data_IF_838990161571
#
_entry.id   IF_838990161571
#
_cell.length_a   1.000
_cell.length_b   1.000
_cell.length_c   1.000
_cell.angle_alpha   90.00
_cell.angle_beta   90.00
_cell.angle_gamma   90.00
#
_symmetry.space_group_name_H-M   'P 1'
#
loop_
_entity.id
_entity.type
_entity.pdbx_description
1 polymer ?
#
# COMPACT_ATOMS: atom_id res chain seq x y z
N UNK A 1 -29.78 4.04 -5.11
CA UNK A 1 -28.75 4.57 -6.17
C UNK A 1 -27.96 3.43 -6.68
N UNK A 2 -27.54 3.35 -8.26
CA UNK A 2 -27.27 2.67 -9.27
C UNK A 2 -25.82 3.13 -9.96
N UNK A 3 -25.11 4.05 -8.58
CA UNK A 3 -23.54 4.25 -9.36
C UNK A 3 -21.95 3.79 -8.66
N UNK A 4 -22.05 2.47 -8.68
CA UNK A 4 -20.97 1.95 -8.46
C UNK A 4 -20.52 1.25 -9.29
N UNK A 5 -21.59 0.86 -10.32
CA UNK A 5 -20.79 -0.06 -11.50
C UNK A 5 -19.99 -1.47 -11.37
N UNK A 6 -20.30 -1.84 -10.17
CA UNK A 6 -19.64 -3.46 -9.91
C UNK A 6 -20.58 -4.44 -10.77
N UNK A 7 -21.91 -4.12 -11.21
CA UNK A 7 -22.43 -5.21 -12.03
C UNK A 7 -22.23 -4.77 -13.33
N UNK A 8 -21.54 -4.18 -13.89
CA UNK A 8 -21.03 -3.83 -15.32
C UNK A 8 -20.98 -5.47 -16.16
N UNK A 9 -21.15 -5.29 -17.00
CA UNK A 9 -21.01 -6.93 -17.98
C UNK A 9 -20.80 -6.06 -19.24
N UNK A 10 -20.29 -7.24 -20.46
CA UNK A 10 -20.30 -7.02 -21.79
C UNK A 10 -21.15 -7.10 -22.36
N UNK A 11 -22.20 -5.99 -22.96
CA UNK A 11 -23.35 -6.64 -23.96
C UNK A 11 -23.01 -5.98 -25.62
N UNK A 12 -23.16 -7.11 -26.70
CA UNK A 12 -22.41 -6.92 -27.80
C UNK A 12 -20.82 -6.07 -27.84
N UNK A 13 -20.13 -6.62 -27.00
CA UNK A 13 -18.96 -5.64 -26.95
C UNK A 13 -18.89 -4.65 -25.90
N UNK A 14 -19.92 -3.72 -25.78
CA UNK A 14 -19.97 -3.06 -25.06
C UNK A 14 -19.66 -2.79 -23.47
N UNK A 15 -19.51 -2.13 -22.51
CA UNK A 15 -19.44 -2.44 -21.23
C UNK A 15 -21.02 -1.65 -20.78
N UNK A 16 -21.63 -2.54 -20.06
CA UNK A 16 -23.07 -1.82 -19.78
C UNK A 16 -22.93 -1.82 -17.87
N UNK A 17 -23.55 -1.04 -17.30
CA UNK A 17 -23.93 -1.60 -15.63
C UNK A 17 -25.56 -2.21 -15.96
N UNK A 18 -25.32 -3.61 -15.58
CA UNK A 18 -26.31 -4.63 -16.05
C UNK A 18 -27.67 -4.36 -15.20
N UNK A 19 -26.93 -3.58 -13.59
CA UNK A 19 -28.74 -3.06 -12.59
C UNK A 19 -29.44 -2.27 -13.35
N UNK A 20 -28.76 -1.68 -14.30
CA UNK A 20 -29.83 -0.37 -14.82
C UNK A 20 -30.74 -1.10 -16.01
N UNK A 21 -30.43 -2.25 -16.62
CA UNK A 21 -30.60 -2.87 -18.26
C UNK A 21 -31.93 -3.87 -17.70
N UNK A 22 -32.94 -3.41 -18.43
CA UNK A 22 -34.41 -4.75 -17.91
C UNK A 22 -34.06 -5.75 -19.04
N UNK A 23 -34.65 -6.48 -18.10
CA UNK A 23 -34.20 -8.11 -19.47
C UNK A 23 -35.06 -8.41 -20.61
N UNK A 24 -35.89 -7.49 -20.64
CA UNK A 24 -36.69 -7.55 -22.08
C UNK A 24 -35.87 -6.49 -23.05
N UNK A 25 -34.50 -5.66 -22.89
CA UNK A 25 -33.55 -4.90 -23.68
C UNK A 25 -32.11 -5.81 -24.09
N UNK A 26 -32.35 -7.14 -23.19
CA UNK A 26 -31.02 -7.63 -23.34
C UNK A 26 -31.48 -8.71 -23.71
N UNK A 27 -32.24 -9.29 -24.30
CA UNK A 27 -32.91 -10.11 -25.49
C UNK A 27 -32.59 -9.98 -27.08
N UNK A 28 -31.61 -11.29 -27.12
CA UNK A 28 -30.56 -11.11 -28.53
C UNK A 28 -29.30 -10.58 -28.54
N UNK A 29 -29.11 -9.96 -27.63
CA UNK A 29 -27.68 -9.72 -27.39
C UNK A 29 -26.56 -10.96 -26.92
N UNK A 30 -25.43 -10.74 -27.37
CA UNK A 30 -24.32 -11.51 -26.61
C UNK A 30 -23.79 -10.95 -25.24
N UNK A 31 -24.22 -11.67 -24.01
CA UNK A 31 -23.47 -11.13 -23.41
C UNK A 31 -22.28 -11.69 -22.53
N UNK A 32 -21.34 -11.30 -22.46
CA UNK A 32 -19.98 -11.35 -21.11
C UNK A 32 -19.82 -11.21 -20.05
N UNK A 33 -19.85 -11.63 -19.21
CA UNK A 33 -19.08 -11.72 -17.70
C UNK A 33 -17.95 -11.87 -17.27
N UNK A 34 -17.64 -11.72 -16.06
CA UNK A 34 -16.11 -11.77 -15.76
C UNK A 34 -15.98 -13.23 -16.17
N UNK A 35 -16.70 -13.98 -15.78
CA UNK A 35 -16.51 -15.68 -15.62
C UNK A 35 -16.06 -16.33 -17.61
N UNK A 36 -16.66 -15.08 -18.62
CA UNK A 36 -16.53 -15.17 -20.08
C UNK A 36 -15.41 -14.60 -20.78
N UNK A 37 -14.22 -14.07 -19.79
CA UNK A 37 -13.01 -13.19 -20.07
C UNK A 37 -12.15 -14.65 -20.49
N UNK A 38 -12.42 -15.32 -19.34
CA UNK A 38 -11.41 -16.31 -18.96
C UNK A 38 -11.48 -17.38 -17.70
N UNK A 39 -10.74 -18.53 -18.15
CA UNK A 39 -10.98 -19.74 -16.53
C UNK A 39 -9.75 -19.35 -15.65
N UNK A 40 -9.77 -20.37 -14.55
CA UNK A 40 -8.71 -20.88 -13.75
C UNK A 40 -7.65 -21.41 -14.44
N UNK A 41 -8.14 -22.41 -15.67
CA UNK A 41 -7.04 -22.74 -16.31
C UNK A 41 -6.37 -22.05 -17.69
N UNK A 42 -7.24 -21.43 -18.06
CA UNK A 42 -6.94 -19.76 -18.73
C UNK A 42 -6.94 -18.86 -18.87
N UNK A 43 -6.31 -18.28 -17.78
CA UNK A 43 -6.15 -16.73 -17.23
C UNK A 43 -6.74 -15.86 -18.86
N UNK A 44 -7.22 -14.65 -18.70
CA UNK A 44 -7.67 -13.46 -19.84
C UNK A 44 -6.43 -12.68 -19.47
N UNK A 45 -5.73 -12.35 -20.74
CA UNK A 45 -4.52 -11.14 -20.46
C UNK A 45 -4.19 -10.52 -19.51
N UNK A 46 -5.92 -9.51 -19.74
CA UNK A 46 -6.66 -7.94 -18.82
C UNK A 46 -6.98 -9.04 -16.86
N UNK A 47 -7.19 -10.15 -17.15
CA UNK A 47 -7.15 -10.31 -15.51
C UNK A 47 -5.56 -10.55 -15.06
N UNK A 48 -4.98 -11.59 -15.88
CA UNK A 48 -3.66 -11.69 -15.30
C UNK A 48 -3.00 -10.28 -14.78
N UNK A 49 -3.33 -9.17 -15.82
CA UNK A 49 -2.46 -8.02 -15.53
C UNK A 49 -3.20 -7.35 -14.25
N UNK A 50 -4.29 -7.82 -14.17
CA UNK A 50 -5.20 -7.05 -12.96
C UNK A 50 -4.08 -7.92 -11.60
N UNK A 51 -4.03 -9.13 -12.09
CA UNK A 51 -3.06 -9.59 -10.71
C UNK A 51 -1.57 -9.44 -10.17
N UNK A 52 -1.20 -9.22 -11.99
CA UNK A 52 0.40 -8.50 -11.70
C UNK A 52 0.26 -7.74 -11.11
N UNK A 53 -0.35 -6.64 -11.06
CA UNK A 53 -0.13 -4.82 -10.74
C UNK A 53 -0.92 -4.93 -9.15
N UNK A 54 -1.34 -5.94 -8.79
CA UNK A 54 -2.05 -6.35 -7.21
C UNK A 54 -3.36 -5.21 -7.68
N UNK A 55 -3.90 -5.11 -8.73
CA UNK A 55 -5.39 -4.11 -8.12
C UNK A 55 -6.41 -5.19 -8.05
N UNK A 56 -6.38 -6.20 -7.17
CA UNK A 56 -7.46 -6.31 -6.42
C UNK A 56 -6.77 -6.62 -4.98
N UNK A 57 -8.20 -5.87 -4.10
CA UNK A 57 -8.04 -6.16 -2.34
C UNK A 57 -9.43 -6.79 -1.69
N UNK A 58 -10.50 -5.93 -1.60
CA UNK A 58 -11.74 -6.97 -1.32
C UNK A 58 -12.33 -7.44 -2.45
N UNK A 59 -11.98 -7.51 -3.67
CA UNK A 59 -12.47 -7.94 -4.95
C UNK A 59 -13.41 -7.79 -5.46
N UNK A 60 -14.76 -7.05 -4.59
CA UNK A 60 -16.08 -6.48 -4.88
C UNK A 60 -16.28 -5.60 -6.47
N UNK A 61 -15.23 -4.99 -6.43
CA UNK A 61 -15.12 -4.03 -7.79
C UNK A 61 -14.80 -4.32 -9.15
N UNK A 62 -14.20 -5.12 -8.76
CA UNK A 62 -13.29 -5.74 -9.72
C UNK A 62 -13.81 -6.52 -10.71
N UNK A 63 -14.50 -7.31 -10.82
CA UNK A 63 -15.59 -7.76 -12.09
C UNK A 63 -16.27 -6.77 -12.87
N UNK A 64 -16.76 -5.68 -12.09
CA UNK A 64 -16.97 -4.47 -13.33
C UNK A 64 -16.01 -3.33 -13.73
N UNK A 65 -14.52 -3.58 -12.89
CA UNK A 65 -13.71 -2.57 -13.20
C UNK A 65 -13.15 -3.47 -14.50
N UNK A 66 -12.83 -5.52 -14.65
CA UNK A 66 -12.09 -5.74 -15.82
C UNK A 66 -13.31 -5.72 -17.14
N UNK A 67 -14.43 -5.49 -16.41
CA UNK A 67 -15.38 -5.09 -17.67
C UNK A 67 -15.32 -4.00 -18.28
N UNK A 68 -15.32 -3.22 -17.25
CA UNK A 68 -14.94 -1.45 -17.82
C UNK A 68 -14.00 -1.23 -18.66
N UNK A 69 -12.67 -1.81 -18.36
CA UNK A 69 -11.59 -1.99 -18.87
C UNK A 69 -11.41 -2.68 -19.95
N UNK A 70 -12.19 -4.14 -20.15
CA UNK A 70 -12.37 -4.71 -21.50
C UNK A 70 -13.16 -4.45 -22.63
N UNK A 71 -14.09 -3.47 -22.15
CA UNK A 71 -15.29 -2.49 -23.39
C UNK A 71 -14.43 -1.13 -23.69
N UNK A 72 -13.49 -0.78 -22.33
CA UNK A 72 -12.49 0.39 -23.24
C UNK A 72 -11.82 -0.26 -24.43
N UNK A 73 -10.88 -1.38 -24.32
CA UNK A 73 -10.04 -1.85 -24.95
C UNK A 73 -10.90 -2.93 -26.50
N UNK A 74 -11.86 -2.95 -26.13
CA UNK A 74 -12.71 -3.54 -27.53
C UNK A 74 -12.85 -2.24 -28.52
N UNK A 75 -13.02 -1.04 -27.62
CA UNK A 75 -13.12 0.11 -28.75
C UNK A 75 -11.51 0.97 -28.85
N UNK A 76 -10.68 1.26 -28.14
CA UNK A 76 -9.97 1.46 -27.87
C UNK A 76 -8.60 0.26 -28.06
N UNK A 77 -7.60 0.68 -28.76
CA UNK A 77 -6.81 -0.66 -28.65
C UNK A 77 -5.29 0.10 -27.64
N UNK A 78 -5.22 1.07 -27.67
CA UNK A 78 -4.49 1.87 -26.89
C UNK A 78 -4.63 3.34 -26.56
N UNK A 79 -5.67 3.20 -25.32
CA UNK A 79 -6.22 3.94 -24.65
C UNK A 79 -5.30 4.60 -23.78
N UNK A 80 -5.38 6.45 -23.94
CA UNK A 80 -4.29 7.34 -23.09
C UNK A 80 -5.11 7.20 -21.71
N UNK A 81 -4.56 7.82 -20.55
CA UNK A 81 -4.71 8.06 -19.10
C UNK A 81 -6.08 8.60 -18.69
N UNK A 82 -6.28 9.92 -20.23
CA UNK A 82 -7.87 10.15 -19.72
C UNK A 82 -8.91 9.26 -20.23
N UNK A 83 -8.66 8.58 -21.22
CA UNK A 83 -9.55 7.54 -21.76
C UNK A 83 -9.66 6.61 -20.66
N UNK A 84 -8.80 5.97 -20.07
CA UNK A 84 -8.62 5.04 -18.96
C UNK A 84 -9.71 5.68 -17.85
N UNK A 85 -9.36 6.84 -16.82
CA UNK A 85 -10.10 7.39 -16.26
C UNK A 85 -11.43 7.39 -16.63
N UNK A 86 -11.83 7.95 -18.05
CA UNK A 86 -13.01 7.87 -17.98
C UNK A 86 -14.05 6.78 -18.07
N UNK A 87 -13.02 6.02 -18.55
CA UNK A 87 -13.89 4.52 -18.38
C UNK A 87 -14.09 3.82 -17.32
N UNK A 88 -13.18 4.37 -16.12
CA UNK A 88 -13.68 3.28 -14.84
C UNK A 88 -14.23 4.73 -13.84
N UNK A 89 -14.91 6.04 -14.33
CA UNK A 89 -15.14 7.24 -13.43
C UNK A 89 -16.18 6.60 -12.67
N UNK A 90 -17.28 6.12 -13.42
CA UNK A 90 -18.49 5.42 -12.19
C UNK A 90 -17.83 4.09 -11.76
N UNK A 91 -16.90 3.53 -11.98
CA UNK A 91 -16.55 2.07 -11.23
C UNK A 91 -16.36 2.36 -9.51
N UNK A 92 -17.02 2.69 -8.81
CA UNK A 92 -16.27 2.71 -7.56
C UNK A 92 -15.73 1.34 -6.66
N UNK A 93 -14.71 1.93 -6.27
CA UNK A 93 -13.77 1.57 -5.41
C UNK A 93 -13.09 1.77 -4.15
N UNK A 94 -13.66 0.61 -2.93
CA UNK A 94 -13.93 1.38 -1.78
C UNK A 94 -12.29 1.18 -1.29
N UNK A 95 -11.67 0.48 -1.59
CA UNK A 95 -9.93 -0.30 -1.53
C UNK A 95 -9.30 0.56 -1.99
N UNK A 96 -9.82 1.85 -3.30
CA UNK A 96 -8.75 2.55 -3.64
C UNK A 96 -7.33 2.36 -4.65
N UNK A 97 -7.71 1.00 -5.14
CA UNK A 97 -6.63 0.03 -6.06
C UNK A 97 -7.05 1.36 -7.62
N UNK A 98 -7.34 2.39 -8.06
CA UNK A 98 -7.96 2.83 -9.63
C UNK A 98 -6.36 3.07 -10.08
N UNK A 99 -5.31 3.60 -9.32
CA UNK A 99 -4.20 3.56 -9.79
C UNK A 99 -3.58 2.23 -10.16
N UNK A 100 -3.39 1.43 -9.71
CA UNK A 100 -3.19 0.15 -10.22
C UNK A 100 -4.39 -0.83 -11.52
N UNK A 101 -5.37 -0.59 -11.34
CA UNK A 101 -6.15 -0.76 -12.15
C UNK A 101 -5.90 -0.04 -13.72
N UNK A 102 -5.53 0.92 -13.60
CA UNK A 102 -4.69 2.13 -14.81
C UNK A 102 -3.80 1.63 -14.97
N UNK A 103 -2.77 1.18 -14.59
CA UNK A 103 -1.50 -0.04 -14.70
C UNK A 103 -1.83 -1.06 -15.31
N UNK A 104 -2.50 -1.85 -14.74
CA UNK A 104 -2.98 -3.38 -15.66
C UNK A 104 -3.77 -3.18 -16.67
N UNK A 105 -4.48 -1.91 -17.07
CA UNK A 105 -4.96 -1.87 -18.51
C UNK A 105 -3.68 -1.35 -19.51
N UNK A 106 -2.73 -0.84 -18.95
CA UNK A 106 -1.55 0.11 -19.96
C UNK A 106 -0.59 -1.57 -19.71
N UNK A 107 0.01 -2.46 -18.82
CA UNK A 107 0.11 -3.66 -18.85
C UNK A 107 -0.26 -4.40 -19.79
N UNK A 108 -1.76 -4.40 -19.90
CA UNK A 108 -2.16 -5.56 -20.92
C UNK A 108 -2.12 -5.29 -21.93
N UNK A 109 -1.62 -3.68 -22.42
CA UNK A 109 -1.70 -2.96 -24.20
C UNK A 109 0.01 -3.01 -24.57
N UNK A 110 0.67 -3.70 -23.83
CA UNK A 110 2.40 -3.83 -23.98
C UNK A 110 2.62 -2.53 -23.72
N UNK A 111 2.13 -1.67 -23.03
CA UNK A 111 2.72 -0.35 -22.67
C UNK A 111 2.61 0.10 -21.02
N UNK A 112 3.53 -1.06 -20.51
CA UNK A 112 3.84 -0.96 -18.86
C UNK A 112 3.99 0.40 -18.72
N UNK A 113 3.71 1.26 -18.44
CA UNK A 113 4.04 2.64 -18.47
C UNK A 113 4.35 2.78 -17.14
N UNK A 114 5.42 2.89 -16.22
CA UNK A 114 5.92 2.68 -14.76
C UNK A 114 7.29 3.43 -14.80
N UNK A 115 7.58 4.38 -15.53
CA UNK A 115 8.61 5.30 -14.68
C UNK A 115 7.99 5.92 -13.38
N UNK A 116 8.37 5.52 -12.14
CA UNK A 116 8.08 6.12 -11.19
C UNK A 116 8.49 7.78 -11.29
N UNK A 117 7.52 8.37 -10.80
CA UNK A 117 7.25 9.55 -10.63
C UNK A 117 8.39 10.40 -9.60
N UNK A 118 8.82 9.13 -8.46
CA UNK A 118 9.82 9.38 -7.97
C UNK A 118 10.96 8.51 -8.24
N UNK A 119 11.97 9.49 -8.14
CA UNK A 119 13.22 8.57 -8.32
C UNK A 119 13.02 7.50 -7.09
N UNK A 120 13.45 6.29 -7.13
CA UNK A 120 13.69 5.29 -5.90
C UNK A 120 15.39 5.63 -5.72
N UNK A 121 15.23 6.57 -4.34
CA UNK A 121 16.44 7.43 -4.07
C UNK A 121 16.57 7.11 -2.55
N UNK A 122 17.96 7.13 -2.09
CA UNK A 122 17.78 6.92 -0.55
C UNK A 122 17.39 7.85 -0.02
N UNK A 123 16.90 8.16 1.35
CA UNK A 123 15.82 9.08 1.38
C UNK A 123 17.36 10.61 2.40
N UNK A 124 17.09 11.35 3.29
CA UNK A 124 17.91 12.37 4.22
C UNK A 124 17.25 12.61 5.37
N UNK A 125 17.58 13.08 6.48
CA UNK A 125 17.20 13.40 7.78
C UNK A 125 16.12 14.31 7.91
N UNK A 126 15.20 14.31 8.60
CA UNK A 126 14.38 15.28 9.21
C UNK A 126 14.40 16.28 10.58
N UNK A 127 14.25 16.94 11.14
CA UNK A 127 14.48 17.77 12.41
C UNK A 127 13.48 17.86 13.11
N UNK A 128 13.93 17.30 14.01
CA UNK A 128 12.72 17.07 15.72
C UNK A 128 12.41 17.78 16.49
N UNK A 129 11.19 18.45 16.81
CA UNK A 129 10.98 18.74 18.35
C UNK A 129 9.39 17.85 18.65
N UNK A 130 10.28 16.78 19.97
CA UNK A 130 8.95 15.74 20.83
C UNK A 130 8.08 16.69 21.64
N UNK A 131 6.98 16.10 22.12
CA UNK A 131 5.92 16.16 22.71
C UNK A 131 5.66 15.64 23.71
N UNK A 132 5.07 15.52 24.90
CA UNK A 132 4.88 14.39 26.20
C UNK A 132 4.06 13.72 26.52
N UNK A 133 4.53 12.36 26.88
CA UNK A 133 4.50 10.91 26.96
C UNK A 133 3.26 10.83 27.72
N UNK A 134 1.90 9.87 26.56
CA UNK A 134 0.79 9.20 26.83
C UNK A 134 1.23 8.09 27.13
N UNK A 135 0.68 6.62 27.88
CA UNK A 135 1.06 5.38 27.75
C UNK A 135 1.01 4.66 26.62
N UNK A 136 1.84 3.39 26.68
CA UNK A 136 2.17 2.40 25.45
C UNK A 136 0.94 2.16 24.84
N UNK A 137 0.93 2.44 23.33
CA UNK A 137 -0.52 1.94 22.27
C UNK A 137 -0.19 0.59 22.50
N UNK A 138 -1.55 -0.23 22.45
CA UNK A 138 -2.08 -1.73 21.99
C UNK A 138 -1.25 -2.59 22.33
N UNK A 139 -0.34 -2.84 21.20
CA UNK A 139 0.93 -4.08 21.18
C UNK A 139 1.90 -3.82 21.48
N UNK A 140 2.39 -2.73 21.79
CA UNK A 140 3.39 -2.18 22.87
C UNK A 140 3.21 -2.42 24.39
N UNK A 141 2.29 -2.77 24.71
CA UNK A 141 2.26 -3.04 25.77
C UNK A 141 1.56 -4.71 25.94
N UNK A 142 1.54 -5.72 24.68
CA UNK A 142 2.30 -7.46 24.89
C UNK A 142 3.66 -7.33 24.40
N UNK A 143 4.27 -6.64 23.59
CA UNK A 143 5.55 -6.83 23.07
C UNK A 143 6.38 -5.29 23.75
N UNK A 144 6.79 -5.16 25.43
CA UNK A 144 7.00 -3.94 25.31
C UNK A 144 8.64 -4.02 25.59
N UNK A 145 8.96 -4.87 24.38
CA UNK A 145 10.59 -4.76 24.46
C UNK A 145 10.87 -4.27 22.73
N UNK A 146 12.10 -3.19 23.06
CA UNK A 146 12.44 -2.40 21.96
C UNK A 146 12.76 -3.01 20.75
N UNK A 147 13.37 -4.02 21.21
CA UNK A 147 14.19 -4.81 19.86
C UNK A 147 12.95 -5.67 18.98
N UNK A 148 12.29 -5.71 19.66
CA UNK A 148 11.09 -6.46 19.34
C UNK A 148 10.31 -5.67 18.18
N UNK A 149 10.78 -4.58 17.83
CA UNK A 149 9.63 -3.60 16.82
C UNK A 149 10.54 -2.88 16.08
N UNK A 150 12.04 -2.15 17.03
CA UNK A 150 12.62 -1.57 15.96
C UNK A 150 14.61 -1.76 16.51
N UNK A 151 15.78 -1.90 15.69
CA UNK A 151 16.76 -2.72 16.00
C UNK A 151 17.63 -1.45 14.81
N UNK A 152 18.62 -0.94 16.07
CA UNK A 152 19.56 0.31 15.18
C UNK A 152 20.70 -0.75 14.79
N UNK A 153 21.53 -0.88 13.51
CA UNK A 153 22.44 -1.81 13.31
C UNK A 153 23.60 -0.69 13.28
N UNK A 154 24.68 -1.97 12.86
CA UNK A 154 25.84 -0.89 13.57
C UNK A 154 26.67 -0.42 12.09
N UNK A 155 25.73 -0.81 10.69
CA UNK A 155 25.62 -0.11 9.53
C UNK A 155 24.52 0.85 9.35
N UNK A 156 24.53 1.63 10.45
CA UNK A 156 23.61 3.00 10.52
C UNK A 156 22.42 2.81 9.72
N UNK A 157 21.78 1.38 9.65
CA UNK A 157 20.69 0.92 9.02
C UNK A 157 19.91 0.42 10.27
N UNK A 158 18.91 0.81 10.05
CA UNK A 158 17.22 0.88 11.17
C UNK A 158 16.17 -0.56 10.68
N UNK A 159 16.17 -1.69 11.46
CA UNK A 159 15.33 -2.82 10.85
C UNK A 159 14.19 -2.63 11.79
N UNK A 160 13.14 -2.87 10.96
CA UNK A 160 11.75 -1.99 11.90
C UNK A 160 11.12 -3.49 11.25
N UNK A 161 10.44 -3.62 12.64
CA UNK A 161 9.50 -4.88 12.45
C UNK A 161 8.41 -5.01 12.44
N UNK A 162 7.49 -5.75 11.74
CA UNK A 162 5.51 -5.57 12.12
C UNK A 162 5.35 -7.18 11.35
N UNK A 163 4.31 -7.68 12.88
CA UNK A 163 3.75 -8.77 12.66
C UNK A 163 2.58 -8.59 11.34
N UNK A 164 2.39 -7.34 10.37
CA UNK A 164 0.97 -7.22 10.15
C UNK A 164 1.41 -7.68 8.11
N UNK A 165 0.90 -8.53 7.68
CA UNK A 165 0.43 -8.88 6.93
C UNK A 165 0.20 -7.94 5.82
N UNK A 166 0.67 -7.77 4.06
CA UNK A 166 0.87 -6.65 3.50
C UNK A 166 -0.39 -7.14 2.43
N UNK A 167 -2.29 -6.77 2.67
CA UNK A 167 -2.68 -7.52 1.33
C UNK A 167 -3.26 -6.04 0.82
N UNK A 168 -2.52 -5.04 0.53
CA UNK A 168 -2.53 -4.10 -0.35
C UNK A 168 -3.10 -2.61 0.55
N UNK A 169 -2.90 -2.98 1.84
CA UNK A 169 -3.10 -1.47 3.02
C UNK A 169 -2.12 -0.49 3.33
N UNK A 170 -1.29 -0.65 2.70
CA UNK A 170 0.16 -0.20 2.39
C UNK A 170 0.59 0.32 3.87
N UNK A 171 0.76 -1.43 4.70
CA UNK A 171 0.99 -0.98 5.82
C UNK A 171 3.04 -1.44 5.95
N UNK A 172 3.49 -1.73 5.24
CA UNK A 172 5.18 -1.60 4.92
C UNK A 172 5.85 -0.27 5.22
N UNK A 173 5.25 0.10 4.33
CA UNK A 173 5.28 1.55 3.69
C UNK A 173 4.68 3.08 4.62
N UNK A 174 3.78 2.37 5.03
CA UNK A 174 3.17 3.31 6.65
C UNK A 174 3.93 2.85 7.91
N UNK A 175 4.39 1.90 8.40
CA UNK A 175 5.21 1.71 9.40
C UNK A 175 6.75 2.07 8.99
N UNK A 176 7.14 2.38 7.72
CA UNK A 176 8.61 2.26 7.58
C UNK A 176 8.66 4.07 7.75
N UNK A 177 7.43 4.99 7.19
CA UNK A 177 7.27 6.38 7.16
C UNK A 177 7.54 6.73 8.43
N UNK A 178 6.72 6.01 9.34
CA UNK A 178 6.46 6.28 10.77
C UNK A 178 7.70 6.19 11.63
N UNK A 179 8.46 5.31 11.34
CA UNK A 179 9.62 5.04 12.22
C UNK A 179 10.64 6.09 11.78
N UNK A 180 10.69 6.38 10.13
CA UNK A 180 11.86 7.11 9.56
C UNK A 180 11.40 8.65 10.01
N UNK A 181 10.24 8.62 9.84
CA UNK A 181 9.68 10.13 10.86
C UNK A 181 10.33 10.49 12.58
N UNK A 182 9.95 9.68 12.92
CA UNK A 182 10.18 9.77 14.64
C UNK A 182 11.75 9.82 14.76
N UNK A 183 12.34 8.65 13.87
CA UNK A 183 14.03 8.95 14.21
C UNK A 183 14.94 9.52 13.76
N UNK A 184 13.85 10.90 12.99
CA UNK A 184 14.74 11.64 12.30
C UNK A 184 15.62 11.49 11.14
N UNK A 185 15.47 9.98 10.64
CA UNK A 185 16.26 9.67 9.86
C UNK A 185 15.63 9.47 8.03
N UNK A 186 16.70 9.53 7.26
CA UNK A 186 16.16 8.81 5.73
C UNK A 186 15.20 7.99 5.70
N UNK A 187 14.23 7.62 5.13
CA UNK A 187 13.35 6.61 4.97
C UNK A 187 14.30 5.43 4.68
N UNK A 188 15.55 5.54 3.45
CA UNK A 188 16.15 4.68 3.12
C UNK A 188 17.02 3.87 4.22
N UNK A 189 17.24 4.38 5.36
CA UNK A 189 17.53 3.76 6.11
C UNK A 189 16.86 2.82 6.89
N UNK A 190 15.36 2.47 6.54
CA UNK A 190 14.27 1.68 7.11
C UNK A 190 14.44 0.22 6.65
N UNK A 191 15.03 -0.64 6.55
CA UNK A 191 14.25 -1.70 6.02
C UNK A 191 13.42 -2.81 7.06
N UNK A 192 12.63 -2.99 6.41
CA UNK A 192 11.07 -3.72 6.93
C UNK A 192 11.18 -4.95 6.97
N UNK A 193 10.94 -5.73 8.21
CA UNK A 193 10.77 -7.47 8.04
C UNK A 193 9.12 -7.31 8.80
N UNK A 194 8.82 -7.99 7.81
CA UNK A 194 7.00 -8.80 7.80
C UNK A 194 6.78 -9.78 7.77
N UNK A 195 5.98 -9.96 8.85
CA UNK A 195 5.58 -11.58 8.61
C UNK A 195 6.51 -12.52 8.65
N UNK A 196 7.48 -12.25 9.87
CA UNK A 196 8.33 -13.19 10.19
C UNK A 196 7.93 -13.88 11.93
N UNK A 197 7.89 -15.31 11.57
CA UNK A 197 7.39 -15.71 13.24
C UNK A 197 8.57 -15.83 14.17
N UNK A 198 9.78 -15.63 13.79
CA UNK A 198 10.93 -15.54 15.06
C UNK A 198 10.88 -14.41 15.19
N UNK A 199 11.29 -13.70 14.01
CA UNK A 199 11.61 -11.83 14.73
C UNK A 199 10.89 -10.38 14.54
N UNK A 200 9.26 -11.16 14.43
CA UNK A 200 8.62 -10.03 14.53
C UNK A 200 7.52 -10.30 15.30
N UNK A 201 6.93 -9.08 15.74
CA UNK A 201 5.97 -9.13 17.12
C UNK A 201 4.73 -9.63 16.85
N UNK A 202 4.34 -11.13 17.44
CA UNK A 202 2.69 -11.08 17.37
C UNK A 202 1.68 -9.52 17.52
N UNK A 203 1.07 -9.40 16.22
CA UNK A 203 0.08 -8.58 16.21
C UNK A 203 -1.26 -8.68 16.05
N UNK A 204 -1.58 -10.15 16.18
CA UNK A 204 -2.76 -10.64 15.74
C UNK A 204 -2.87 -10.35 14.70
N UNK A 205 -4.51 -10.08 14.45
CA UNK A 205 -5.01 -10.07 12.94
C UNK A 205 -4.85 -9.16 12.31
N UNK A 206 -4.68 -9.47 10.74
CA UNK A 206 -4.11 -8.25 9.72
C UNK A 206 -5.88 -8.01 9.51
N UNK A 207 -5.52 -6.07 9.40
CA UNK A 207 -7.13 -6.01 8.63
C UNK A 207 -6.98 -4.52 8.12
N UNK A 208 -7.36 -4.33 7.42
CA UNK A 208 -7.36 -2.92 6.03
C UNK A 208 -6.72 -1.92 7.16
N UNK A 209 -8.13 -1.59 7.63
CA UNK A 209 -7.70 0.11 8.52
C UNK A 209 -7.17 0.38 9.85
N UNK A 210 -7.44 -1.20 10.59
CA UNK A 210 -6.78 -1.26 11.68
C UNK A 210 -5.32 -1.43 12.17
N UNK A 211 -4.55 -2.23 11.04
CA UNK A 211 -2.76 -2.42 11.05
C UNK A 211 -2.09 -1.27 10.86
N UNK A 212 -2.77 -0.28 10.03
CA UNK A 212 -2.05 0.53 10.04
C UNK A 212 -2.00 1.88 11.59
N UNK A 213 -3.49 1.72 12.00
CA UNK A 213 -3.36 2.20 13.61
C UNK A 213 -2.69 1.86 14.72
N UNK A 214 -2.40 0.50 14.70
CA UNK A 214 -2.14 -0.42 15.41
C UNK A 214 -0.38 -0.67 15.62
N UNK A 215 -0.44 -1.49 14.16
CA UNK A 215 1.20 -1.45 14.39
C UNK A 215 1.84 0.10 14.11
N UNK A 216 1.78 0.98 13.21
CA UNK A 216 2.19 2.35 13.13
C UNK A 216 2.13 3.14 14.10
N UNK A 217 1.32 2.86 15.28
CA UNK A 217 1.14 3.59 16.88
C UNK A 217 2.41 3.01 17.48
N UNK A 218 2.33 1.68 17.73
CA UNK A 218 3.68 0.67 18.70
C UNK A 218 5.30 1.19 17.83
N UNK A 219 5.24 0.99 16.32
CA UNK A 219 6.20 0.92 16.04
C UNK A 219 6.60 2.54 15.41
N UNK A 220 5.66 3.81 16.26
CA UNK A 220 5.95 5.25 16.11
C UNK A 220 6.72 5.41 17.48
N UNK A 221 6.02 4.86 18.60
CA UNK A 221 6.61 4.50 19.92
C UNK A 221 7.58 4.11 20.28
N UNK A 222 8.17 3.23 19.50
CA UNK A 222 9.05 2.15 19.81
C UNK A 222 10.59 3.18 19.09
N UNK A 223 10.31 3.62 17.95
CA UNK A 223 10.66 4.81 17.40
C UNK A 223 11.42 5.68 18.11
N UNK A 224 10.07 6.79 18.93
CA UNK A 224 10.58 7.82 20.09
C UNK A 224 11.79 7.12 21.20
N UNK A 225 11.15 6.12 21.04
CA UNK A 225 11.83 5.79 23.00
C UNK A 225 13.63 5.27 22.12
N UNK A 226 13.70 4.89 21.27
CA UNK A 226 14.82 4.60 20.67
C UNK A 226 15.67 5.42 20.25
N UNK A 227 15.40 6.51 19.56
CA UNK A 227 15.76 7.93 19.41
C UNK A 227 16.16 8.79 20.68
N UNK A 228 15.20 8.90 22.30
CA UNK A 228 15.63 9.16 23.28
C UNK A 228 16.90 8.33 23.86
N UNK A 229 16.88 7.18 23.65
CA UNK A 229 18.19 6.67 24.18
C UNK A 229 19.59 6.75 23.24
N UNK A 230 19.60 7.18 22.40
CA UNK A 230 20.49 8.02 21.60
C UNK A 230 20.68 8.83 21.23
N UNK A 231 19.86 10.15 21.96
CA UNK A 231 19.96 11.02 22.02
C UNK A 231 21.08 11.36 23.68
N UNK A 232 20.54 10.50 24.52
CA UNK A 232 21.39 10.22 25.87
C UNK A 232 22.43 10.13 25.79
N UNK A 233 22.97 8.54 25.39
CA UNK A 233 24.29 8.49 24.70
C UNK A 233 25.02 9.49 23.92
N UNK A 234 24.30 10.01 23.10
CA UNK A 234 25.23 10.93 21.81
C UNK A 234 25.51 12.39 23.06
N UNK A 235 25.13 12.72 24.27
CA UNK A 235 25.42 13.30 24.96
C UNK A 235 26.62 13.45 26.23
N UNK A 236 26.27 12.02 26.61
CA UNK A 236 27.51 11.64 27.37
C UNK A 236 28.89 11.24 26.81
N UNK A 237 28.40 11.39 25.19
CA UNK A 237 29.95 11.52 24.85
C UNK A 237 30.67 12.82 24.24
N UNK A 238 29.59 13.71 23.90
CA UNK A 238 29.94 14.98 23.56
C UNK A 238 30.31 15.95 25.16
N UNK A 239 30.04 15.52 26.24
CA UNK A 239 30.28 15.82 27.30
C UNK A 239 31.61 15.62 27.89
N UNK A 240 31.95 14.47 27.43
CA UNK A 240 33.28 13.57 27.74
C UNK A 240 34.61 13.99 26.91
N UNK A 241 33.87 14.61 25.13
CA UNK A 241 34.99 15.42 24.94
C UNK A 241 35.37 16.86 25.22
N UNK A 242 34.46 18.03 26.06
CA UNK A 242 34.60 18.74 26.08
C UNK A 242 35.68 19.01 27.72
N UNK A 243 36.84 18.77 27.91
CA UNK A 243 37.80 18.81 28.55
C UNK A 243 37.66 20.69 28.86
N UNK A 244 37.95 20.70 29.78
CA UNK A 244 38.33 21.96 30.24
C UNK A 244 39.00 22.86 30.20
N UNK A 245 39.79 23.04 29.01
CA UNK A 245 40.89 24.02 28.34
C UNK A 245 41.62 23.71 27.55
N UNK A 246 41.05 23.13 26.07
CA UNK A 246 40.78 23.41 24.76
C UNK A 246 40.36 24.59 24.03
N UNK A 247 39.76 25.56 24.81
CA UNK A 247 39.39 26.88 23.80
C UNK A 247 40.17 27.90 24.91
N UNK A 248 41.51 27.85 25.41
CA UNK A 248 42.26 29.13 25.53
C UNK A 248 43.62 29.20 24.42
#
# INVERSE_FOLDING_TARGET
EEQCYACKVLIDGSDVPSCKLPVSQAQGSEITTVEGLGSAATIHPLQEAFMEEQAIQCGYCVSGMIMAAQGLLNRTRYPTDDEIRAALDGNLCRCGVYERVRRAIKLRIGRPQWDPIYEMIDAPPLSNTPAPRQGLPGPLQQTPDLDAWIRINADETITVFTGKVEIGQGIKTAVAQLAAEELDVALSRIRVVAVDTELSPDEGTTAGSMSVENSGSSVRQAAAEARHHLLNLAHEELEAECTPGALA
#
